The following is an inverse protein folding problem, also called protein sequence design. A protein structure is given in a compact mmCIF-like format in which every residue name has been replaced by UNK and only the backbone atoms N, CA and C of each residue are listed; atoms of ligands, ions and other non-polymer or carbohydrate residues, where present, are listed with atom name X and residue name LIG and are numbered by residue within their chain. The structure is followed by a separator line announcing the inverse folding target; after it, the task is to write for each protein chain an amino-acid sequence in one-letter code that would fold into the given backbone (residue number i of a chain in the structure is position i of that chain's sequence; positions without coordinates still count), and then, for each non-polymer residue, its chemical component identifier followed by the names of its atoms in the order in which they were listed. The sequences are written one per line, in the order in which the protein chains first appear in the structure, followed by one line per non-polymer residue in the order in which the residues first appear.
data_IF_555379092683
#
_entry.id   IF_555379092683
#
_cell.length_a   1.000
_cell.length_b   1.000
_cell.length_c   1.000
_cell.angle_alpha   90.00
_cell.angle_beta   90.00
_cell.angle_gamma   90.00
#
_symmetry.space_group_name_H-M   'P 1'
#
loop_
_entity.id
_entity.type
_entity.pdbx_description
1 polymer ?
#
# COMPACT_ATOMS: atom_id res chain seq x y z
N UNK A 1 57.42 -34.08 -41.10
CA UNK A 1 57.86 -33.07 -40.14
C UNK A 1 56.28 -32.92 -39.45
N UNK A 2 56.06 -33.45 -38.08
CA UNK A 2 54.94 -33.37 -37.12
C UNK A 2 55.17 -32.14 -36.57
N UNK A 3 53.79 -31.26 -36.32
CA UNK A 3 54.58 -29.55 -35.48
C UNK A 3 53.86 -30.65 -34.40
N UNK A 4 54.33 -29.99 -32.90
CA UNK A 4 54.08 -30.85 -31.80
C UNK A 4 52.98 -29.87 -31.32
N UNK A 5 52.29 -30.74 -30.60
CA UNK A 5 50.92 -30.31 -30.20
C UNK A 5 50.87 -29.49 -29.04
N UNK A 6 50.29 -27.91 -28.88
CA UNK A 6 50.97 -26.97 -27.61
C UNK A 6 49.96 -27.00 -26.74
N UNK A 7 50.80 -27.46 -25.67
CA UNK A 7 50.49 -27.69 -24.34
C UNK A 7 49.44 -26.10 -23.66
N UNK A 8 48.98 -25.40 -24.94
CA UNK A 8 48.20 -24.23 -24.25
C UNK A 8 46.44 -24.53 -25.07
N UNK A 9 46.81 -25.18 -25.87
CA UNK A 9 45.07 -25.62 -26.94
C UNK A 9 44.32 -25.70 -25.66
N UNK A 10 43.71 -25.07 -24.43
CA UNK A 10 42.94 -25.41 -23.55
C UNK A 10 42.78 -24.46 -22.50
N UNK A 11 43.96 -23.43 -22.74
CA UNK A 11 43.72 -22.34 -21.50
C UNK A 11 42.67 -21.68 -21.80
N UNK A 12 41.69 -21.54 -21.34
CA UNK A 12 40.48 -20.36 -21.83
C UNK A 12 41.35 -19.38 -22.38
N UNK A 13 41.35 -18.67 -23.15
CA UNK A 13 42.05 -17.98 -23.99
C UNK A 13 41.41 -16.68 -22.88
N UNK A 14 42.56 -15.38 -23.00
CA UNK A 14 42.37 -14.38 -22.01
C UNK A 14 41.03 -13.41 -21.98
N UNK A 15 40.67 -13.22 -23.64
CA UNK A 15 39.40 -13.06 -23.51
C UNK A 15 38.54 -13.33 -22.83
N UNK A 16 37.69 -14.88 -23.02
CA UNK A 16 36.78 -15.23 -22.46
C UNK A 16 36.65 -14.97 -20.80
N UNK A 17 38.55 -15.33 -20.28
CA UNK A 17 38.68 -14.96 -18.88
C UNK A 17 37.81 -13.61 -18.55
N UNK A 18 38.34 -12.81 -19.11
CA UNK A 18 37.99 -11.01 -19.45
C UNK A 18 36.55 -11.16 -19.27
N UNK A 19 35.58 -11.62 -20.27
CA UNK A 19 34.84 -11.72 -20.73
C UNK A 19 33.70 -12.09 -19.26
N UNK A 20 34.24 -13.20 -18.39
CA UNK A 20 33.50 -13.81 -17.74
C UNK A 20 33.52 -12.88 -16.33
N UNK A 21 34.94 -12.15 -15.90
CA UNK A 21 35.26 -11.58 -14.95
C UNK A 21 34.24 -10.06 -15.21
N UNK A 22 33.98 -9.64 -16.08
CA UNK A 22 33.03 -8.24 -16.37
C UNK A 22 31.78 -8.63 -16.10
N UNK A 23 31.26 -10.21 -16.79
CA UNK A 23 29.68 -10.14 -16.47
C UNK A 23 29.65 -10.56 -14.95
N UNK A 24 30.60 -11.35 -14.06
CA UNK A 24 30.62 -11.19 -12.66
C UNK A 24 30.20 -9.56 -12.19
N UNK A 25 30.98 -8.88 -12.73
CA UNK A 25 31.14 -7.28 -12.24
C UNK A 25 30.24 -7.11 -12.46
N UNK A 26 29.15 -7.27 -13.34
CA UNK A 26 27.91 -6.48 -14.06
C UNK A 26 26.58 -7.62 -12.86
N UNK A 27 26.82 -8.45 -12.90
CA UNK A 27 25.71 -9.73 -11.74
C UNK A 27 25.70 -8.79 -10.75
N UNK A 28 27.13 -8.57 -10.08
CA UNK A 28 26.92 -7.54 -8.55
C UNK A 28 27.28 -6.79 -8.52
N UNK A 29 26.98 -5.64 -9.78
CA UNK A 29 26.70 -4.58 -9.22
C UNK A 29 24.86 -4.37 -9.45
N UNK A 30 24.49 -5.48 -10.83
CA UNK A 30 22.92 -5.40 -10.59
C UNK A 30 22.28 -5.56 -8.97
N UNK A 31 23.09 -6.53 -8.26
CA UNK A 31 22.48 -7.17 -7.14
C UNK A 31 23.22 -5.44 -6.10
N UNK A 32 24.28 -5.39 -6.02
CA UNK A 32 24.31 -3.94 -5.18
C UNK A 32 23.25 -3.11 -5.41
N UNK A 33 22.66 -3.02 -6.45
CA UNK A 33 21.47 -2.02 -6.80
C UNK A 33 20.30 -2.42 -6.35
N UNK A 34 20.24 -3.89 -6.19
CA UNK A 34 18.93 -4.28 -5.47
C UNK A 34 18.73 -4.11 -4.44
N UNK A 35 20.43 -4.25 -3.56
CA UNK A 35 20.26 -4.04 -1.97
C UNK A 35 20.20 -2.79 -1.61
N UNK A 36 21.09 -1.82 -2.24
CA UNK A 36 20.52 -0.35 -2.32
C UNK A 36 19.25 0.00 -2.36
N UNK A 37 18.36 -0.67 -3.14
CA UNK A 37 16.63 0.02 -3.20
C UNK A 37 15.96 -0.94 -2.22
N UNK A 38 16.68 -1.95 -1.49
CA UNK A 38 15.78 -2.16 -0.45
C UNK A 38 16.11 -1.68 0.93
N UNK A 39 17.54 -1.22 0.90
CA UNK A 39 17.86 -0.23 2.17
C UNK A 39 17.27 0.95 2.13
N UNK A 40 17.26 1.24 0.51
CA UNK A 40 16.18 2.98 0.62
C UNK A 40 15.02 2.83 1.58
N UNK A 41 14.19 1.63 1.10
CA UNK A 41 13.22 1.08 1.88
C UNK A 41 12.15 1.16 0.41
N UNK A 42 12.55 1.32 -1.04
CA UNK A 42 11.62 1.01 -1.76
C UNK A 42 11.30 -0.30 -2.19
N UNK A 43 11.49 -1.25 -1.77
CA UNK A 43 11.07 -2.84 -1.56
C UNK A 43 10.23 -3.23 -0.51
N UNK A 44 10.04 -2.50 0.17
CA UNK A 44 9.23 -2.48 1.98
C UNK A 44 7.72 -2.37 1.82
N UNK A 45 6.85 -1.93 2.40
CA UNK A 45 5.87 -1.69 3.08
C UNK A 45 5.84 -0.12 2.85
N UNK A 46 5.22 0.88 2.02
CA UNK A 46 4.95 2.04 1.96
C UNK A 46 3.90 2.57 2.22
N UNK A 47 3.83 3.20 3.29
CA UNK A 47 2.31 4.01 3.11
C UNK A 47 2.27 5.41 2.92
N UNK A 48 1.09 5.85 2.95
CA UNK A 48 0.81 7.18 2.55
C UNK A 48 -0.35 7.77 2.88
N UNK A 49 -0.14 9.07 3.12
CA UNK A 49 -1.14 9.87 3.85
C UNK A 49 -1.38 10.99 2.85
N UNK A 50 -3.20 10.85 2.58
CA UNK A 50 -3.93 11.77 1.56
C UNK A 50 -4.57 12.56 2.41
N UNK A 51 -4.92 13.61 2.42
CA UNK A 51 -5.46 14.43 2.83
C UNK A 51 -6.59 15.51 2.03
N UNK A 52 -7.87 15.71 3.02
CA UNK A 52 -8.68 16.95 1.99
C UNK A 52 -9.43 17.56 3.36
N UNK A 53 -9.76 18.75 2.86
CA UNK A 53 -10.64 20.02 3.44
C UNK A 53 -11.62 20.23 2.84
N UNK A 54 -13.07 20.31 3.28
CA UNK A 54 -13.93 20.32 2.44
C UNK A 54 -15.57 20.13 3.45
N UNK A 55 -16.12 20.88 3.35
CA UNK A 55 -17.46 20.86 4.48
C UNK A 55 -17.80 21.18 5.61
N UNK A 56 -16.04 21.87 6.28
CA UNK A 56 -16.03 21.63 7.46
C UNK A 56 -15.25 20.85 8.19
N UNK A 57 -14.97 19.85 7.53
CA UNK A 57 -14.65 18.35 7.99
C UNK A 57 -12.48 18.75 6.98
N UNK A 58 -11.84 17.79 7.68
CA UNK A 58 -10.76 17.53 7.69
C UNK A 58 -10.59 16.24 7.87
N UNK A 59 -10.58 15.44 6.49
CA UNK A 59 -10.18 13.99 6.25
C UNK A 59 -8.79 13.53 6.52
N UNK A 60 -8.14 13.07 6.79
CA UNK A 60 -6.63 12.44 6.56
C UNK A 60 -6.58 10.98 7.12
N UNK A 61 -6.25 10.22 5.57
CA UNK A 61 -6.25 8.77 5.11
C UNK A 61 -4.82 8.06 5.53
N UNK A 62 -3.96 7.42 6.31
CA UNK A 62 -3.22 6.85 5.87
C UNK A 62 -3.51 5.38 5.30
N UNK A 63 -2.70 5.13 4.55
CA UNK A 63 -3.40 3.66 3.65
C UNK A 63 -1.90 3.23 3.23
N UNK A 64 -1.99 1.68 2.55
CA UNK A 64 -0.84 1.19 2.31
C UNK A 64 -0.45 1.47 0.68
N UNK A 65 0.40 2.45 0.28
CA UNK A 65 0.69 2.94 -0.76
C UNK A 65 1.48 1.85 -2.26
N UNK A 66 2.23 1.14 -1.11
CA UNK A 66 2.57 -0.46 -2.08
C UNK A 66 3.10 -1.11 -0.78
N UNK A 67 2.60 -2.21 -1.08
CA UNK A 67 2.18 -3.32 -0.14
C UNK A 67 2.66 -4.66 -0.54
N UNK A 68 2.82 -5.87 -0.52
CA UNK A 68 2.70 -7.43 -1.12
C UNK A 68 1.97 -8.35 -0.48
N UNK A 69 1.53 -9.75 -0.96
CA UNK A 69 0.81 -10.54 -0.60
C UNK A 69 1.56 -11.05 1.22
N UNK A 70 0.40 -11.48 1.95
CA UNK A 70 0.42 -11.63 3.11
C UNK A 70 1.38 -10.98 4.65
N UNK A 71 1.31 -9.57 3.60
CA UNK A 71 1.47 -8.23 4.96
C UNK A 71 0.36 -7.53 5.43
N UNK A 72 0.26 -7.60 6.60
CA UNK A 72 -0.32 -6.68 7.12
C UNK A 72 0.23 -5.06 7.25
N UNK A 73 -1.16 -4.23 6.90
CA UNK A 73 -0.96 -3.19 6.33
C UNK A 73 -1.94 -2.32 6.89
N UNK A 74 -1.51 -0.82 7.46
CA UNK A 74 -2.07 0.06 8.05
C UNK A 74 -3.17 0.92 7.42
N UNK A 75 -4.72 0.74 7.64
CA UNK A 75 -5.52 1.81 6.65
C UNK A 75 -6.57 2.46 7.88
N UNK A 76 -5.97 3.88 8.18
CA UNK A 76 -6.28 4.50 9.40
C UNK A 76 -7.07 5.99 8.90
N UNK A 77 -8.03 5.85 8.64
CA UNK A 77 -9.09 7.40 8.67
C UNK A 77 -9.35 8.35 9.84
N UNK A 78 -8.81 9.51 9.67
CA UNK A 78 -8.85 10.57 11.05
C UNK A 78 -9.63 11.33 9.89
N UNK A 79 -10.83 11.49 11.23
CA UNK A 79 -11.85 12.49 10.48
C UNK A 79 -12.27 13.88 11.69
N UNK A 80 -11.69 15.09 11.12
CA UNK A 80 -11.73 16.17 12.64
C UNK A 80 -12.61 17.14 11.60
N UNK A 81 -13.43 17.49 12.56
CA UNK A 81 -14.55 18.59 12.42
C UNK A 81 -14.58 19.37 14.09
N UNK A 82 -13.72 20.67 13.31
CA UNK A 82 -13.83 21.95 14.13
C UNK A 82 -15.01 21.79 15.30
N UNK A 83 -15.23 21.84 16.00
CA UNK A 83 -16.42 22.58 16.67
C UNK A 83 -17.30 21.43 17.39
N UNK A 84 -16.58 19.92 16.40
CA UNK A 84 -17.25 18.87 17.09
C UNK A 84 -17.96 17.98 16.02
N UNK A 85 -18.69 17.19 16.92
CA UNK A 85 -19.85 16.11 15.92
C UNK A 85 -21.25 16.69 16.26
N UNK A 86 -22.43 16.88 15.65
CA UNK A 86 -23.86 17.04 16.45
C UNK A 86 -24.26 15.92 16.75
N UNK A 87 -23.73 14.33 15.85
CA UNK A 87 -24.72 13.43 16.19
C UNK A 87 -23.62 12.45 15.73
N UNK A 88 -24.41 11.28 15.12
CA UNK A 88 -23.27 9.71 14.51
C UNK A 88 -22.58 10.19 12.95
N UNK A 89 -21.71 9.80 12.67
CA UNK A 89 -20.93 9.58 11.53
C UNK A 89 -20.92 8.92 10.93
N UNK A 90 -21.53 8.93 9.64
CA UNK A 90 -21.38 8.31 8.63
C UNK A 90 -20.39 8.31 7.16
N UNK A 91 -19.76 7.48 8.04
CA UNK A 91 -18.38 7.11 6.77
C UNK A 91 -19.18 6.40 5.47
N UNK A 92 -18.51 5.97 4.16
CA UNK A 92 -18.30 5.27 3.26
C UNK A 92 -16.77 5.20 2.75
N UNK A 93 -16.71 3.85 2.36
CA UNK A 93 -15.26 3.98 1.40
C UNK A 93 -15.81 2.73 0.32
N UNK A 94 -15.37 2.88 -0.82
CA UNK A 94 -15.79 1.85 -2.07
C UNK A 94 -15.31 0.64 -1.30
N UNK A 95 -15.98 -0.22 -1.58
CA UNK A 95 -15.89 -1.48 -1.25
C UNK A 95 -14.70 -2.41 -1.63
N UNK A 96 -14.93 -2.24 -3.23
CA UNK A 96 -13.83 -3.27 -3.83
C UNK A 96 -12.89 -2.58 -3.58
N UNK A 97 -12.51 -1.75 -3.14
CA UNK A 97 -10.81 -1.20 -2.71
C UNK A 97 -10.05 -2.40 -1.40
N UNK A 98 -11.26 -3.39 -0.81
CA UNK A 98 -11.05 -3.97 -0.04
C UNK A 98 -10.86 -5.71 -0.20
N UNK A 99 -11.75 -6.00 -1.67
CA UNK A 99 -11.34 -7.18 -2.25
C UNK A 99 -9.64 -7.66 -1.98
N UNK A 100 -8.96 -6.85 -1.92
CA UNK A 100 -7.22 -7.72 -1.88
C UNK A 100 -6.84 -7.67 -1.16
N UNK A 101 -7.91 -7.33 0.42
CA UNK A 101 -7.51 -7.65 1.22
C UNK A 101 -8.24 -8.81 2.38
N UNK A 102 -7.99 -9.15 3.47
CA UNK A 102 -8.60 -9.82 4.51
C UNK A 102 -8.98 -8.88 6.16
N UNK A 103 -10.15 -9.13 6.54
CA UNK A 103 -9.94 -8.11 7.58
C UNK A 103 -9.91 -8.67 9.11
N UNK A 104 -9.36 -8.57 10.07
CA UNK A 104 -9.25 -8.82 11.32
C UNK A 104 -10.37 -7.47 12.08
N UNK A 105 -10.89 -6.64 11.66
CA UNK A 105 -11.91 -5.59 11.71
C UNK A 105 -12.11 -4.80 12.03
N UNK A 106 -12.71 -3.89 12.53
CA UNK A 106 -12.38 -2.10 12.53
C UNK A 106 -13.11 -1.70 14.15
N UNK A 107 -12.16 -0.54 13.94
CA UNK A 107 -12.15 0.12 15.39
C UNK A 107 -12.30 1.40 15.42
N UNK A 108 -13.05 2.21 16.40
CA UNK A 108 -13.78 1.74 16.73
C UNK A 108 -14.89 0.46 16.13
N UNK A 109 -15.69 -0.03 16.73
CA UNK A 109 -16.79 -1.11 16.05
C UNK A 109 -17.97 -0.01 15.22
N UNK A 110 -18.15 -0.40 14.10
CA UNK A 110 -19.75 0.47 13.36
C UNK A 110 -20.94 0.57 14.41
N UNK A 111 -21.55 1.50 14.57
CA UNK A 111 -22.92 0.94 15.12
C UNK A 111 -23.91 0.92 14.33
N UNK A 112 -23.51 0.75 12.80
CA UNK A 112 -24.50 -0.06 11.66
C UNK A 112 -23.33 0.15 10.88
N UNK A 113 -24.06 -1.00 10.16
CA UNK A 113 -23.38 -1.26 8.49
C UNK A 113 -23.84 -1.26 7.24
N UNK A 114 -23.86 -0.84 6.47
CA UNK A 114 -24.06 -1.44 5.38
C UNK A 114 -23.57 -1.57 4.06
N UNK A 115 -23.61 -2.45 2.86
CA UNK A 115 -23.00 -2.55 1.68
C UNK A 115 -23.76 -2.10 0.53
N UNK A 116 -23.94 -1.28 -0.70
CA UNK A 116 -24.59 -1.74 -1.80
C UNK A 116 -23.30 -1.93 -2.82
N UNK A 117 -23.43 -1.65 -3.97
CA UNK A 117 -23.21 -2.28 -5.30
C UNK A 117 -21.22 -1.53 -5.18
N UNK A 118 -21.44 -0.34 -4.85
CA UNK A 118 -20.24 0.41 -4.02
C UNK A 118 -19.70 1.19 -3.15
N UNK A 119 -20.47 1.32 -2.25
CA UNK A 119 -20.48 1.98 -1.25
C UNK A 119 -20.37 0.92 0.11
N UNK A 120 -19.65 0.80 0.73
CA UNK A 120 -19.25 0.23 2.11
C UNK A 120 -19.41 1.23 2.98
N UNK A 121 -20.76 1.43 3.48
CA UNK A 121 -21.33 2.37 4.55
C UNK A 121 -21.23 2.05 5.60
N UNK A 122 -20.45 2.49 6.74
CA UNK A 122 -20.17 2.62 8.58
C UNK A 122 -20.92 3.83 8.88
N UNK A 123 -21.73 3.70 10.00
CA UNK A 123 -22.04 4.92 10.94
C UNK A 123 -21.23 4.67 12.35
N UNK A 124 -20.73 5.34 12.60
CA UNK A 124 -19.65 5.38 13.83
C UNK A 124 -21.12 6.59 15.60
N UNK A 125 -20.73 6.03 16.44
CA UNK A 125 -21.10 7.17 17.39
C UNK A 125 -20.05 8.46 17.51
N UNK A 126 -20.41 9.35 17.60
CA UNK A 126 -19.92 10.75 17.78
C UNK A 126 -18.77 10.52 19.18
N UNK A 127 -17.43 10.75 18.66
CA UNK A 127 -16.49 11.13 19.99
C UNK A 127 -17.09 12.15 20.87
N UNK A 128 -16.24 12.07 21.84
CA UNK A 128 -16.69 13.23 22.82
C UNK A 128 -15.73 14.76 22.25
N UNK A 129 -14.91 14.48 21.59
CA UNK A 129 -14.05 15.81 20.62
C UNK A 129 -14.37 16.41 19.09
N UNK A 130 -13.38 16.54 18.55
CA UNK A 130 -13.22 16.79 17.33
C UNK A 130 -13.17 16.01 16.26
N UNK A 131 -12.10 15.09 16.60
CA UNK A 131 -11.69 13.97 15.83
C UNK A 131 -12.35 12.48 16.36
N UNK A 132 -12.74 11.89 14.96
CA UNK A 132 -12.78 10.53 14.97
C UNK A 132 -11.66 9.80 14.30
N UNK A 133 -11.02 8.63 15.03
CA UNK A 133 -9.73 7.67 14.12
C UNK A 133 -10.93 6.63 14.11
N UNK A 134 -10.81 6.06 12.93
CA UNK A 134 -11.13 4.85 12.41
C UNK A 134 -10.23 3.64 11.91
N UNK A 135 -9.62 2.71 12.67
CA UNK A 135 -8.25 2.14 12.23
C UNK A 135 -9.00 0.29 11.55
N UNK A 136 -8.68 -0.07 10.47
CA UNK A 136 -9.00 -1.07 9.85
C UNK A 136 -7.84 -1.96 10.16
N UNK A 137 -7.83 -3.23 11.07
CA UNK A 137 -6.84 -4.23 11.07
C UNK A 137 -6.98 -5.11 9.77
N UNK A 138 -5.98 -5.06 8.44
CA UNK A 138 -5.58 -5.50 7.39
C UNK A 138 -4.91 -6.48 6.89
N UNK A 139 -4.56 -7.09 6.44
CA UNK A 139 -3.37 -7.83 5.23
C UNK A 139 -3.87 -8.27 3.72
N UNK A 140 -3.24 -7.89 3.47
CA UNK A 140 -3.16 -8.39 2.27
C UNK A 140 -3.01 -9.86 1.61
N UNK A 141 -4.43 -9.94 1.22
CA UNK A 141 -4.18 -11.47 0.27
C UNK A 141 -3.55 -12.34 0.03
N UNK A 142 -3.28 -13.38 0.41
CA UNK A 142 -1.82 -14.16 -0.24
C UNK A 142 -1.87 -14.19 -2.07
N UNK A 143 -3.06 -14.43 -2.51
CA UNK A 143 -2.92 -14.83 -3.80
C UNK A 143 -3.36 -13.12 -4.43
N UNK A 144 -3.36 -12.28 -4.13
CA UNK A 144 -3.85 -10.71 -4.35
C UNK A 144 -2.56 -10.23 -5.33
N UNK A 145 -2.75 -10.29 -6.08
CA UNK A 145 -1.42 -9.96 -7.44
C UNK A 145 -1.49 -8.43 -7.92
N UNK A 146 -2.60 -8.25 -7.92
CA UNK A 146 -3.06 -6.73 -8.31
C UNK A 146 -3.35 -5.49 -7.35
N UNK A 147 -3.09 -4.41 -7.39
CA UNK A 147 -3.28 -3.43 -5.95
C UNK A 147 -4.90 -3.01 -6.59
N UNK A 148 -5.34 -2.51 -5.94
CA UNK A 148 -6.97 -1.27 -5.66
C UNK A 148 -6.48 -0.21 -5.87
N UNK A 149 -7.91 0.65 -5.85
CA UNK A 149 -8.16 2.07 -5.81
C UNK A 149 -9.15 2.35 -4.63
N UNK A 150 -9.59 3.28 -3.87
CA UNK A 150 -10.78 3.80 -3.79
C UNK A 150 -10.56 5.05 -3.22
N UNK A 151 -11.87 5.42 -2.42
CA UNK A 151 -12.38 6.67 -2.17
C UNK A 151 -12.58 6.16 -0.66
N UNK A 152 -12.32 7.33 0.39
CA UNK A 152 -13.33 7.12 1.43
C UNK A 152 -13.80 8.75 2.08
N UNK A 153 -15.06 8.85 2.26
CA UNK A 153 -15.68 9.72 2.24
C UNK A 153 -16.39 9.84 3.57
N UNK A 154 -16.64 11.27 4.06
CA UNK A 154 -17.34 11.77 5.44
C UNK A 154 -18.98 12.19 4.66
N UNK A 155 -19.94 11.67 5.52
CA UNK A 155 -21.54 11.91 5.24
C UNK A 155 -21.99 12.96 6.10
N UNK A 156 -22.49 14.27 5.65
CA UNK A 156 -23.15 15.12 6.59
C UNK A 156 -24.65 15.27 5.92
N UNK A 157 -25.70 14.86 6.60
CA UNK A 157 -26.60 15.28 6.44
C UNK A 157 -27.16 14.52 5.37
N UNK A 158 -26.21 13.01 4.46
CA UNK A 158 -26.48 11.89 3.46
C UNK A 158 -25.95 12.56 2.76
N UNK A 159 -25.09 13.58 2.69
CA UNK A 159 -24.67 14.03 1.58
C UNK A 159 -23.05 14.05 1.73
N UNK A 160 -21.91 13.60 0.39
CA UNK A 160 -20.81 13.96 1.31
C UNK A 160 -19.97 15.61 0.94
N UNK A 161 -19.23 15.77 2.22
CA UNK A 161 -18.98 16.66 2.58
C UNK A 161 -17.77 16.69 2.62
N UNK A 162 -16.70 15.75 2.35
CA UNK A 162 -15.41 15.47 2.25
C UNK A 162 -14.63 14.32 1.66
N UNK A 163 -14.07 14.21 0.70
CA UNK A 163 -13.51 12.85 0.38
C UNK A 163 -11.75 12.78 -0.02
N UNK A 164 -11.29 11.55 0.17
CA UNK A 164 -9.85 11.37 -0.16
C UNK A 164 -9.75 10.11 -0.83
N UNK A 165 -9.21 10.10 -2.34
CA UNK A 165 -8.84 9.23 -3.51
C UNK A 165 -7.43 8.93 -2.70
N UNK A 166 -7.20 7.09 -3.23
CA UNK A 166 -6.07 6.82 -3.00
C UNK A 166 -6.05 5.63 -3.92
N UNK A 167 -5.08 4.99 -3.82
CA UNK A 167 -4.48 4.21 -4.30
C UNK A 167 -3.24 2.90 -4.01
N UNK A 168 -3.24 1.71 -3.51
CA UNK A 168 -2.30 0.73 -3.37
C UNK A 168 -2.35 -0.34 -4.36
N UNK A 169 -0.52 -0.28 -4.28
CA UNK A 169 0.01 -1.15 -5.51
C UNK A 169 0.78 -2.01 -5.08
N UNK A 170 0.07 -3.57 -5.41
CA UNK A 170 0.85 -4.83 -5.10
C UNK A 170 2.38 -4.65 -5.71
N UNK A 171 3.11 -5.47 -4.83
CA UNK A 171 4.93 -6.08 -5.60
C UNK A 171 4.87 -7.11 -5.53
N UNK A 172 5.67 -7.97 -6.34
CA UNK A 172 5.71 -9.33 -5.84
C UNK A 172 6.62 -9.38 -4.78
#
# INVERSE_FOLDING_TARGET
MNVPISTLDGVAGETRARAAAWGRRGFLIALLVVVIAALAGYLGLQTRTVSANSGGYHLQLEYPHIARPGMDTPWELTITRPGGFDGPVDVQVTGSYFDIFESQGVTPAPTKETEDEHWWTMTFDKPAGDTLVIDFDIYVQPFSQVGSSGTARVLDGGHPAASVDFTTRLVP
#
